data_IF_799494068412
#
_entry.id   IF_799494068412
#
_cell.length_a   1.000
_cell.length_b   1.000
_cell.length_c   1.000
_cell.angle_alpha   90.00
_cell.angle_beta   90.00
_cell.angle_gamma   90.00
#
_symmetry.space_group_name_H-M   'P 1'
#
loop_
_entity.id
_entity.type
_entity.pdbx_description
1 polymer ?
#
# COMPACT_ATOMS: atom_id res chain seq x y z
N UNK A 1 23.81 3.34 -20.44
CA UNK A 1 23.45 1.91 -19.87
C UNK A 1 22.13 1.68 -20.41
N UNK A 2 22.30 0.81 -21.19
CA UNK A 2 20.90 -0.22 -21.78
C UNK A 2 20.60 -1.17 -20.68
N UNK A 3 19.33 -0.98 -19.67
CA UNK A 3 18.48 -1.83 -18.97
C UNK A 3 17.75 -2.81 -19.71
N UNK A 4 17.94 -3.78 -18.97
CA UNK A 4 17.34 -4.88 -19.60
C UNK A 4 16.29 -5.01 -19.06
N UNK A 5 14.84 -4.23 -19.64
CA UNK A 5 13.43 -3.95 -19.35
C UNK A 5 12.84 -5.11 -19.14
N UNK A 6 12.70 -6.20 -20.36
CA UNK A 6 12.29 -7.29 -20.27
C UNK A 6 12.57 -8.68 -19.03
N UNK A 7 13.45 -8.70 -18.95
CA UNK A 7 14.23 -9.41 -17.50
C UNK A 7 13.78 -8.93 -16.27
N UNK A 8 14.07 -7.62 -16.20
CA UNK A 8 13.17 -6.74 -14.83
C UNK A 8 11.90 -6.43 -14.77
N UNK A 9 11.35 -7.14 -15.87
CA UNK A 9 9.76 -7.28 -15.42
C UNK A 9 9.42 -8.21 -15.62
N UNK A 10 10.29 -9.46 -16.06
CA UNK A 10 9.86 -10.95 -15.59
C UNK A 10 10.17 -11.24 -14.12
N UNK A 11 11.43 -10.88 -13.25
CA UNK A 11 11.94 -10.65 -12.12
C UNK A 11 10.48 -9.84 -11.32
N UNK A 12 10.20 -8.70 -11.66
CA UNK A 12 8.89 -7.59 -10.72
C UNK A 12 7.50 -8.79 -10.84
N UNK A 13 7.06 -9.16 -12.33
CA UNK A 13 5.92 -10.12 -12.06
C UNK A 13 6.30 -11.69 -11.05
N UNK A 14 7.01 -11.90 -11.13
CA UNK A 14 7.81 -13.22 -10.35
C UNK A 14 7.49 -13.15 -9.01
N UNK A 15 7.97 -11.29 -8.40
CA UNK A 15 7.91 -11.29 -7.06
C UNK A 15 6.89 -10.45 -6.80
N UNK A 16 5.73 -10.10 -7.51
CA UNK A 16 4.24 -9.74 -7.37
C UNK A 16 3.57 -10.92 -7.25
N UNK A 17 3.87 -11.98 -8.28
CA UNK A 17 2.94 -13.16 -7.89
C UNK A 17 2.98 -13.78 -6.38
N UNK A 18 4.52 -14.02 -5.99
CA UNK A 18 4.96 -14.25 -4.56
C UNK A 18 4.32 -13.61 -3.32
N UNK A 19 4.31 -12.12 -3.78
CA UNK A 19 3.37 -11.55 -2.88
C UNK A 19 2.12 -11.35 -2.58
N UNK A 20 1.12 -11.58 -3.90
CA UNK A 20 -0.20 -11.87 -3.89
C UNK A 20 -0.89 -13.32 -3.21
N UNK A 21 0.21 -13.95 -3.15
CA UNK A 21 -0.19 -15.76 -2.67
C UNK A 21 0.38 -15.66 -1.22
N UNK A 22 0.79 -14.59 -0.62
CA UNK A 22 0.95 -14.32 0.80
C UNK A 22 -0.40 -13.57 1.41
N UNK A 23 -1.52 -14.04 1.85
CA UNK A 23 -2.27 -13.30 2.34
C UNK A 23 -1.99 -11.48 3.86
N UNK A 24 -2.41 -10.57 2.79
CA UNK A 24 -1.30 -9.14 3.80
C UNK A 24 -2.27 -8.44 3.99
N UNK A 25 -3.69 -8.80 4.52
CA UNK A 25 -4.46 -7.68 4.94
C UNK A 25 -3.74 -6.66 6.04
N UNK A 26 -4.34 -5.21 6.00
CA UNK A 26 -4.13 -4.55 7.02
C UNK A 26 -3.48 -4.36 8.62
N UNK A 27 -2.64 -4.65 8.77
CA UNK A 27 -2.49 -5.38 10.36
C UNK A 27 -2.24 -6.53 10.51
N UNK A 28 -1.74 -7.41 9.47
CA UNK A 28 -1.71 -8.21 9.29
C UNK A 28 -0.72 -9.28 7.98
N UNK A 29 0.01 -7.88 7.69
CA UNK A 29 1.38 -8.20 6.84
C UNK A 29 2.58 -8.95 7.25
N UNK A 30 2.93 -9.47 8.43
CA UNK A 30 4.01 -9.78 8.98
C UNK A 30 4.75 -10.58 7.80
N UNK A 31 3.93 -12.19 7.54
CA UNK A 31 4.38 -12.85 6.59
C UNK A 31 4.99 -11.76 4.81
N UNK A 32 3.72 -11.27 4.56
CA UNK A 32 4.24 -10.80 3.14
C UNK A 32 5.96 -9.96 3.45
N UNK A 33 5.67 -8.99 4.81
CA UNK A 33 7.28 -8.26 5.24
C UNK A 33 8.27 -9.15 5.31
N UNK A 34 8.27 -10.09 5.75
CA UNK A 34 9.05 -11.02 6.03
C UNK A 34 9.96 -11.46 4.82
N UNK A 35 8.88 -11.91 3.99
CA UNK A 35 9.03 -12.24 2.39
C UNK A 35 10.29 -11.34 1.69
N UNK A 36 9.37 -9.96 1.70
CA UNK A 36 9.75 -8.85 1.11
C UNK A 36 11.54 -8.41 1.04
N UNK A 37 11.66 -8.63 2.56
CA UNK A 37 12.60 -8.46 3.63
C UNK A 37 13.82 -9.44 2.85
N UNK A 38 13.18 -10.48 3.32
CA UNK A 38 14.34 -11.48 2.59
C UNK A 38 14.68 -11.69 1.09
N UNK A 39 13.89 -11.25 0.20
CA UNK A 39 13.83 -11.06 -1.31
C UNK A 39 15.23 -9.92 -1.31
N UNK A 40 14.74 -9.07 -0.46
CA UNK A 40 15.53 -7.79 -0.31
C UNK A 40 17.37 -7.55 -0.18
N UNK A 41 17.49 -8.48 0.91
CA UNK A 41 18.88 -9.23 1.46
C UNK A 41 19.24 -10.09 0.29
N UNK A 42 18.47 -11.14 -0.28
CA UNK A 42 19.03 -11.92 -1.50
C UNK A 42 19.54 -11.16 -2.34
N UNK A 43 19.11 -9.92 -2.44
CA UNK A 43 19.34 -9.03 -3.69
C UNK A 43 20.88 -8.14 -2.99
N UNK A 44 21.27 -8.82 -2.03
CA UNK A 44 22.54 -8.23 -1.19
C UNK A 44 22.82 -6.95 -0.63
N UNK A 45 21.39 -6.47 -0.41
CA UNK A 45 20.81 -4.81 0.00
C UNK A 45 20.62 -5.25 1.75
N UNK A 46 20.90 -4.00 2.53
CA UNK A 46 21.27 -4.34 4.02
C UNK A 46 19.48 -3.88 3.90
N UNK A 47 18.93 -4.06 4.89
CA UNK A 47 17.25 -4.10 5.37
C UNK A 47 17.06 -3.15 6.63
N UNK A 48 16.22 -2.20 6.87
CA UNK A 48 15.94 -2.02 8.23
C UNK A 48 13.78 -2.51 8.33
N UNK A 49 14.01 -2.61 9.67
CA UNK A 49 12.44 -3.33 9.97
C UNK A 49 11.57 -2.29 11.13
N UNK A 50 10.42 -1.76 11.00
CA UNK A 50 9.73 -1.73 12.65
C UNK A 50 8.37 -1.55 11.83
N UNK A 51 7.79 -3.06 13.04
CA UNK A 51 7.14 -3.62 12.65
C UNK A 51 6.97 -4.06 11.16
N UNK A 52 5.93 -4.31 10.22
CA UNK A 52 5.61 -4.89 9.10
C UNK A 52 5.90 -4.03 7.88
N UNK A 53 7.00 -2.84 8.29
CA UNK A 53 7.50 -1.82 7.23
C UNK A 53 8.50 -1.99 6.91
N UNK A 54 9.41 -2.41 6.01
CA UNK A 54 10.59 -2.71 5.31
C UNK A 54 11.41 -1.50 4.47
N UNK A 55 12.39 -1.45 5.03
CA UNK A 55 13.05 -0.37 4.21
C UNK A 55 14.90 -0.77 3.60
N UNK A 56 15.04 -0.24 2.53
CA UNK A 56 16.21 -0.30 2.60
C UNK A 56 16.83 0.91 1.85
N UNK A 57 18.37 1.49 2.23
CA UNK A 57 18.99 2.59 1.78
C UNK A 57 20.12 2.23 0.67
N UNK A 58 20.34 3.49 0.33
CA UNK A 58 21.32 2.89 -0.98
C UNK A 58 22.84 2.52 -0.63
N UNK A 59 24.25 1.61 -1.29
CA UNK A 59 24.91 1.20 -0.54
C UNK A 59 25.95 2.38 -0.41
N UNK A 60 25.76 3.79 -1.07
CA UNK A 60 27.11 4.73 -0.73
C UNK A 60 26.25 5.74 -0.07
N UNK A 61 25.11 5.65 0.69
CA UNK A 61 24.45 6.76 1.41
C UNK A 61 25.16 8.41 1.62
N UNK A 62 25.05 9.23 1.41
CA UNK A 62 26.24 10.53 1.93
C UNK A 62 24.92 11.45 2.59
N UNK A 63 25.09 12.28 3.34
CA UNK A 63 24.36 13.18 4.08
C UNK A 63 24.51 14.26 3.11
N UNK A 64 25.37 14.44 2.21
CA UNK A 64 25.39 15.57 1.86
C UNK A 64 24.42 15.91 0.60
N UNK A 65 23.88 14.65 0.44
CA UNK A 65 23.42 14.61 -1.41
C UNK A 65 21.77 14.88 -0.98
N UNK A 66 20.65 15.21 -1.63
CA UNK A 66 19.63 14.72 -1.75
C UNK A 66 18.82 13.91 -1.48
N UNK A 67 18.03 13.24 -0.90
CA UNK A 67 17.71 12.12 -0.78
C UNK A 67 15.91 11.65 -1.27
N UNK A 68 16.08 10.93 -2.39
CA UNK A 68 14.55 10.16 -3.07
C UNK A 68 14.11 8.99 -2.23
N UNK A 69 13.13 9.34 -1.60
CA UNK A 69 11.92 8.39 -1.34
C UNK A 69 11.37 7.45 -2.53
N UNK A 70 11.65 6.11 -2.28
CA UNK A 70 10.59 5.35 -3.46
C UNK A 70 9.64 4.27 -1.89
N UNK A 71 8.15 4.98 -2.14
CA UNK A 71 7.36 3.96 -1.21
C UNK A 71 6.28 4.02 -2.14
N UNK A 72 5.63 2.33 -1.28
CA UNK A 72 4.22 2.06 -1.55
C UNK A 72 3.83 1.09 -0.54
N UNK A 73 2.71 0.60 -0.88
CA UNK A 73 1.94 -0.15 0.65
C UNK A 73 2.25 -1.46 0.06
N UNK A 74 2.02 -2.37 1.16
CA UNK A 74 2.16 -4.19 1.18
C UNK A 74 0.99 -4.46 1.52
N UNK A 75 -0.03 -3.59 2.56
CA UNK A 75 -1.59 -4.07 2.48
C UNK A 75 -2.04 -4.17 1.76
N UNK A 76 -3.29 -4.57 2.18
CA UNK A 76 -4.43 -4.84 1.19
C UNK A 76 -5.98 -4.99 1.69
N UNK A 77 -6.85 -4.52 1.26
CA UNK A 77 -8.17 -4.99 1.79
C UNK A 77 -8.62 -5.91 1.93
N UNK A 78 -9.72 -6.34 2.87
CA UNK A 78 -10.37 -7.68 2.92
C UNK A 78 -10.67 -8.10 1.54
N UNK A 79 -10.61 -9.36 0.97
CA UNK A 79 -11.72 -9.74 -0.15
C UNK A 79 -13.06 -9.93 0.15
N UNK A 80 -13.72 -8.82 -1.16
CA UNK A 80 -14.99 -8.90 -1.14
C UNK A 80 -16.02 -10.10 -1.62
N UNK A 81 -17.15 -10.15 -1.19
CA UNK A 81 -17.92 -11.19 -1.64
C UNK A 81 -17.94 -10.95 -3.74
N UNK A 82 -17.94 -11.82 -4.01
CA UNK A 82 -18.16 -11.64 -5.77
C UNK A 82 -16.69 -12.24 -6.30
N UNK A 83 -15.58 -11.88 -5.85
CA UNK A 83 -14.07 -12.54 -6.37
C UNK A 83 -14.58 -13.91 -7.08
N UNK A 84 -14.22 -13.70 -8.79
CA UNK A 84 -14.49 -15.00 -9.55
C UNK A 84 -13.40 -16.05 -9.33
N UNK A 85 -12.16 -15.39 -9.12
CA UNK A 85 -11.38 -16.34 -9.02
C UNK A 85 -10.46 -15.77 -7.43
N UNK A 86 -9.78 -17.09 -7.04
CA UNK A 86 -9.23 -17.19 -5.46
C UNK A 86 -8.34 -15.42 -5.55
N UNK A 87 -8.33 -14.74 -4.52
CA UNK A 87 -7.95 -13.32 -4.59
C UNK A 87 -6.08 -13.49 -4.45
N UNK A 88 -6.03 -14.53 -3.57
CA UNK A 88 -4.58 -14.98 -3.13
C UNK A 88 -3.90 -16.06 -4.25
N UNK A 89 -4.60 -16.26 -5.18
CA UNK A 89 -4.09 -17.28 -6.41
C UNK A 89 -3.58 -16.25 -7.37
N UNK A 90 -2.16 -15.79 -7.81
CA UNK A 90 -1.93 -14.99 -8.57
C UNK A 90 -1.87 -15.74 -9.83
N UNK A 91 -2.92 -15.38 -10.76
CA UNK A 91 -3.68 -15.70 -11.86
C UNK A 91 -2.92 -14.95 -13.68
N UNK A 92 -2.05 -15.21 -13.81
CA UNK A 92 -1.95 -14.83 -15.43
C UNK A 92 -2.80 -15.55 -16.45
N UNK A 93 -3.25 -14.22 -17.04
CA UNK A 93 -3.62 -14.76 -18.14
C UNK A 93 -3.25 -14.70 -19.77
N UNK A 94 -3.50 -15.33 -20.56
CA UNK A 94 -3.12 -14.83 -22.17
C UNK A 94 -2.95 -13.98 -22.66
N UNK A 95 -4.20 -12.87 -22.17
CA UNK A 95 -4.36 -11.13 -22.66
C UNK A 95 -3.33 -10.70 -21.76
N UNK A 96 -2.23 -11.52 -20.74
CA UNK A 96 -1.48 -10.44 -19.83
C UNK A 96 -2.20 -9.80 -18.46
N UNK A 97 -2.89 -10.47 -18.52
CA UNK A 97 -3.57 -9.70 -17.40
C UNK A 97 -3.31 -10.79 -16.29
N UNK A 98 -2.29 -9.80 -15.16
CA UNK A 98 -2.39 -10.69 -13.49
C UNK A 98 -3.20 -10.52 -12.61
N UNK A 99 -4.52 -11.15 -12.28
CA UNK A 99 -5.47 -11.44 -11.05
C UNK A 99 -4.95 -11.40 -10.17
N UNK A 100 -4.94 -11.28 -8.80
CA UNK A 100 -5.09 -11.26 -7.26
C UNK A 100 -5.48 -10.12 -6.37
N UNK A 101 -5.58 -10.14 -5.54
CA UNK A 101 -5.80 -9.37 -4.18
C UNK A 101 -4.27 -8.43 -3.99
N UNK A 102 -4.57 -6.95 -4.20
CA UNK A 102 -3.39 -6.35 -4.33
C UNK A 102 -2.59 -6.55 -5.11
N UNK A 103 -2.80 -7.15 -6.37
CA UNK A 103 -1.62 -6.91 -7.29
C UNK A 103 -2.06 -5.57 -8.75
N UNK A 104 -2.81 -4.48 -8.00
CA UNK A 104 -2.76 -3.29 -8.41
C UNK A 104 -2.46 -2.14 -7.70
N UNK A 105 -3.29 -2.55 -6.49
CA UNK A 105 -3.24 -1.22 -5.35
C UNK A 105 -2.67 -2.29 -4.23
N UNK A 106 -1.25 -2.06 -4.09
CA UNK A 106 -0.57 -0.88 -4.37
C UNK A 106 0.84 -2.57 -4.69
N UNK A 107 0.81 -3.72 -4.91
CA UNK A 107 1.38 -4.81 -5.30
C UNK A 107 2.11 -4.42 -6.35
N UNK A 108 1.92 -3.74 -7.65
CA UNK A 108 2.85 -3.57 -9.14
C UNK A 108 3.32 -2.53 -8.44
N UNK A 109 3.09 -1.37 -7.91
CA UNK A 109 4.46 -0.36 -7.42
C UNK A 109 4.86 -0.80 -6.77
N UNK A 110 4.84 -1.63 -5.17
CA UNK A 110 5.67 -2.22 -4.92
C UNK A 110 6.93 -2.37 -5.38
N UNK A 111 6.96 -3.58 -6.12
CA UNK A 111 7.83 -4.30 -6.63
C UNK A 111 8.60 -3.71 -7.77
N UNK A 112 7.87 -2.07 -8.20
CA UNK A 112 8.03 -1.51 -9.97
C UNK A 112 9.81 -0.72 -9.13
N UNK A 113 8.95 -0.02 -8.01
CA UNK A 113 9.90 0.96 -7.47
C UNK A 113 10.82 0.03 -6.24
N UNK A 114 10.61 -1.18 -6.59
CA UNK A 114 11.79 -1.87 -6.05
C UNK A 114 12.90 -2.20 -6.91
N UNK A 115 12.39 -2.72 -8.45
CA UNK A 115 13.41 -3.12 -9.20
C UNK A 115 14.30 -1.52 -9.87
N UNK A 116 13.50 -0.57 -9.53
CA UNK A 116 13.99 0.83 -10.04
C UNK A 116 15.05 1.04 -8.58
N UNK A 117 15.05 0.68 -7.79
CA UNK A 117 15.76 1.28 -6.29
C UNK A 117 17.16 0.28 -6.98
N UNK A 118 16.89 -0.96 -6.92
CA UNK A 118 17.87 -2.33 -7.22
C UNK A 118 18.46 -1.68 -8.11
N UNK A 119 18.13 -1.59 -9.20
CA UNK A 119 18.84 -1.30 -10.66
C UNK A 119 19.59 0.27 -10.24
N UNK A 120 18.80 1.18 -10.36
CA UNK A 120 19.76 2.36 -9.92
C UNK A 120 20.50 2.45 -8.73
N UNK A 121 20.86 1.30 -7.48
CA UNK A 121 21.82 0.88 -6.41
C UNK A 121 23.21 0.48 -7.41
N UNK A 122 22.95 0.17 -8.69
CA UNK A 122 24.24 -0.59 -9.38
C UNK A 122 25.18 0.73 -9.94
N UNK A 123 24.76 1.45 -10.02
CA UNK A 123 25.76 2.69 -9.91
C UNK A 123 25.69 4.04 -9.20
N UNK A 124 26.72 4.49 -8.88
CA UNK A 124 26.99 6.07 -8.07
C UNK A 124 25.32 7.00 -8.49
N UNK A 125 24.93 6.97 -8.00
CA UNK A 125 24.28 8.62 -8.00
C UNK A 125 24.60 9.92 -7.82
N UNK A 126 23.85 11.08 -8.19
CA UNK A 126 24.05 12.04 -7.62
C UNK A 126 23.26 12.71 -6.45
N UNK A 127 22.17 11.35 -6.15
CA UNK A 127 21.32 11.47 -4.71
C UNK A 127 21.14 9.79 -4.05
N UNK A 128 20.84 10.52 -2.98
CA UNK A 128 20.49 9.19 -2.08
C UNK A 128 19.10 7.99 -2.79
N UNK A 129 19.12 7.29 -2.46
CA UNK A 129 17.67 6.40 -3.07
C UNK A 129 17.25 5.87 -1.20
N UNK A 130 16.10 5.80 -0.60
CA UNK A 130 15.68 4.84 0.24
C UNK A 130 14.40 4.43 -1.02
N UNK A 131 14.73 3.11 -0.37
CA UNK A 131 12.97 1.96 -1.06
C UNK A 131 12.73 1.70 0.11
N UNK A 132 10.99 2.05 0.34
CA UNK A 132 10.08 1.70 1.70
C UNK A 132 8.74 0.76 1.02
N UNK A 133 8.61 -0.13 1.71
CA UNK A 133 7.72 -0.53 1.44
C UNK A 133 6.54 -1.03 3.14
N UNK A 134 5.56 0.28 2.88
CA UNK A 134 5.16 0.67 4.02
C UNK A 134 3.73 -0.17 4.62
N UNK A 135 3.35 -0.20 5.88
CA UNK A 135 2.02 -1.70 6.17
C UNK A 135 1.24 -0.41 6.92
N UNK A 136 -0.18 -1.20 7.24
CA UNK A 136 -1.13 -0.14 7.20
C UNK A 136 -2.08 0.98 6.48
N UNK A 137 -1.42 1.12 5.13
CA UNK A 137 -1.72 2.31 4.50
C UNK A 137 -3.15 2.56 4.27
N UNK A 138 -4.29 1.24 3.89
CA UNK A 138 -5.18 1.28 3.81
C UNK A 138 -6.55 1.63 4.91
N UNK A 139 -5.89 1.02 6.06
CA UNK A 139 -6.52 1.68 7.24
C UNK A 139 -6.00 3.34 8.21
N UNK A 140 -5.21 4.19 7.23
CA UNK A 140 -4.52 5.11 7.93
C UNK A 140 -4.08 4.98 9.19
N UNK A 141 -3.10 3.28 9.94
CA UNK A 141 -2.52 2.78 10.78
C UNK A 141 -1.68 3.63 11.42
N UNK A 142 -1.28 3.55 12.77
CA UNK A 142 -0.42 3.83 13.12
C UNK A 142 0.95 3.32 13.12
N UNK A 143 0.85 2.13 12.87
CA UNK A 143 1.51 1.05 12.68
C UNK A 143 2.52 1.47 11.20
N UNK A 144 1.86 2.23 10.51
CA UNK A 144 2.57 2.36 8.71
C UNK A 144 3.21 3.67 8.65
N UNK A 145 3.46 4.28 7.71
CA UNK A 145 4.77 5.15 7.20
C UNK A 145 5.14 5.46 8.57
N UNK A 146 3.87 6.46 8.84
CA UNK A 146 4.51 7.62 10.25
C UNK A 146 5.28 7.04 11.49
N UNK A 147 4.74 6.02 11.45
CA UNK A 147 6.23 5.42 12.71
C UNK A 147 7.71 5.02 11.69
N UNK A 148 7.87 5.19 10.48
CA UNK A 148 8.92 4.61 10.20
C UNK A 148 9.47 6.08 9.69
N UNK A 149 9.02 6.94 9.43
CA UNK A 149 9.85 7.98 9.09
C UNK A 149 10.75 9.09 10.01
N UNK A 150 10.58 8.98 11.41
CA UNK A 150 11.38 9.31 12.33
C UNK A 150 12.80 8.35 12.44
N UNK A 151 13.04 7.11 11.67
CA UNK A 151 14.20 6.19 11.97
C UNK A 151 14.78 6.47 10.37
N UNK A 152 14.41 7.05 9.45
CA UNK A 152 15.05 7.32 8.20
C UNK A 152 15.88 8.50 7.94
N UNK A 153 16.60 9.00 7.29
CA UNK A 153 17.53 10.39 6.69
C UNK A 153 16.66 11.13 6.63
N UNK A 154 16.99 12.28 6.79
CA UNK A 154 15.71 13.43 5.93
C UNK A 154 15.64 13.23 4.56
N UNK A 155 14.70 13.25 4.26
CA UNK A 155 13.99 12.88 2.82
C UNK A 155 13.37 14.42 1.85
N UNK A 156 14.25 14.70 0.87
CA UNK A 156 13.88 15.89 -0.03
C UNK A 156 12.34 15.88 -0.93
N UNK A 157 12.32 14.38 -1.66
CA UNK A 157 11.60 14.06 -2.40
C UNK A 157 11.33 12.83 -2.22
N UNK A 158 9.61 12.71 -2.88
CA UNK A 158 9.08 10.95 -2.25
C UNK A 158 8.56 11.02 -3.89
N UNK A 159 8.64 9.45 -4.18
CA UNK A 159 7.22 9.04 -5.43
C UNK A 159 6.97 7.80 -4.28
N UNK A 160 5.58 7.92 -4.04
CA UNK A 160 4.36 7.09 -3.50
C UNK A 160 3.72 6.52 -5.10
N UNK A 161 4.05 5.43 -4.79
CA UNK A 161 3.63 4.42 -6.02
C UNK A 161 2.42 3.72 -5.73
N UNK A 162 0.91 4.46 -6.42
CA UNK A 162 -0.43 4.10 -6.38
C UNK A 162 -0.91 3.71 -7.45
N UNK A 163 -2.60 3.11 -7.44
CA UNK A 163 -2.70 3.13 -9.10
C UNK A 163 -3.22 4.45 -9.90
N UNK A 164 -2.45 4.95 -10.38
CA UNK A 164 -2.81 6.52 -10.94
C UNK A 164 -3.10 6.52 -12.40
N UNK A 165 -3.14 5.16 -13.05
CA UNK A 165 -3.10 5.04 -14.85
C UNK A 165 -1.85 5.27 -15.41
N UNK A 166 -0.69 5.68 -14.46
CA UNK A 166 0.17 5.87 -14.85
C UNK A 166 0.55 7.59 -15.18
N UNK A 167 -0.38 8.16 -14.62
CA UNK A 167 -0.50 10.16 -13.92
C UNK A 167 -0.20 10.44 -13.47
N UNK A 168 1.15 11.48 -12.78
CA UNK A 168 1.46 11.82 -11.91
C UNK A 168 0.58 12.42 -11.36
N UNK A 169 0.29 12.68 -10.03
CA UNK A 169 -0.32 13.47 -9.32
C UNK A 169 0.57 14.48 -8.49
N UNK A 170 0.36 15.53 -8.40
CA UNK A 170 1.18 16.69 -7.68
C UNK A 170 0.41 16.81 -6.44
N UNK A 171 -0.61 17.20 -6.37
CA UNK A 171 -1.34 17.27 -4.94
C UNK A 171 -3.15 16.39 -5.35
N UNK A 172 -3.43 15.99 -3.99
CA UNK A 172 -4.92 16.00 -4.22
C UNK A 172 -5.56 16.11 -3.16
N UNK A 173 -6.92 16.20 -3.32
CA UNK A 173 -8.14 16.73 -2.48
C UNK A 173 -7.61 15.98 -0.61
N UNK A 174 -7.63 16.84 0.41
CA UNK A 174 -7.72 16.26 1.65
C UNK A 174 -8.99 15.31 1.55
N UNK A 175 -8.98 14.29 2.58
CA UNK A 175 -9.65 13.18 2.55
C UNK A 175 -9.93 13.35 4.06
N UNK A 176 -11.71 13.50 4.62
CA UNK A 176 -12.10 13.65 5.75
C UNK A 176 -13.36 12.24 6.25
N UNK A 177 -12.36 11.47 7.04
CA UNK A 177 -13.74 10.40 7.94
C UNK A 177 -14.51 10.99 8.38
N UNK A 178 -15.93 10.72 8.31
CA UNK A 178 -16.47 11.03 9.16
C UNK A 178 -17.23 9.83 10.06
N UNK A 179 -16.92 8.80 11.42
CA UNK A 179 -17.57 7.90 12.06
C UNK A 179 -19.30 8.77 12.21
N UNK A 180 -20.30 7.79 12.06
CA UNK A 180 -21.15 7.80 12.56
C UNK A 180 -22.00 7.21 12.94
N UNK A 181 -22.20 7.15 14.44
CA UNK A 181 -23.36 6.12 15.08
C UNK A 181 -24.66 6.98 15.59
N UNK A 182 -25.56 5.94 15.28
CA UNK A 182 -26.90 6.03 15.38
C UNK A 182 -26.83 4.71 16.59
N UNK A 183 -27.63 5.52 17.40
CA UNK A 183 -28.02 4.26 18.58
C UNK A 183 -30.26 4.42 19.10
N UNK A 184 -30.13 3.54 18.48
CA UNK A 184 -31.55 3.25 18.85
C UNK A 184 -32.10 2.78 20.25
N UNK A 185 -33.75 2.58 20.26
CA UNK A 185 -33.83 1.93 21.80
C UNK A 185 -35.01 0.84 21.65
N UNK A 186 -34.84 0.07 21.85
CA UNK A 186 -35.60 -1.59 21.35
C UNK A 186 -37.23 -1.37 22.12
N UNK A 187 -38.11 -2.07 21.25
CA UNK A 187 -39.51 -1.88 21.89
C UNK A 187 -40.19 -2.67 20.94
N UNK A 188 -41.46 -2.85 21.37
CA UNK A 188 -42.36 -3.90 20.84
C UNK A 188 -42.53 -3.34 19.44
N UNK A 189 -42.57 -4.26 18.44
CA UNK A 189 -43.02 -3.24 16.86
C UNK A 189 -44.22 -2.97 17.05
N UNK A 190 -45.29 -4.17 17.84
CA UNK A 190 -46.47 -3.54 17.16
C UNK A 190 -47.45 -2.39 18.02
N UNK A 191 -46.08 -1.77 18.97
CA UNK A 191 -47.09 -0.80 19.65
C UNK A 191 -46.30 0.54 19.67
N UNK A 192 -45.52 0.45 18.53
CA UNK A 192 -44.86 2.01 18.09
C UNK A 192 -44.03 2.60 19.55
N UNK A 193 -43.26 1.28 19.84
CA UNK A 193 -42.42 1.82 21.17
C UNK A 193 -40.77 1.60 20.79
N UNK A 194 -40.33 2.95 21.65
CA UNK A 194 -38.98 2.60 21.23
C UNK A 194 -38.07 3.59 20.06
N UNK A 195 -37.27 3.29 19.52
CA UNK A 195 -36.38 4.12 18.98
C UNK A 195 -35.31 3.40 17.42
N UNK A 196 -36.06 3.75 16.38
CA UNK A 196 -35.57 2.98 15.20
C UNK A 196 -34.22 3.80 14.79
N UNK A 197 -33.09 3.34 14.88
CA UNK A 197 -31.61 3.86 14.96
C UNK A 197 -31.34 4.33 13.66
N UNK A 198 -32.16 3.03 13.00
CA UNK A 198 -31.90 3.51 10.99
C UNK A 198 -32.91 4.58 10.27
N UNK A 199 -33.82 4.41 11.40
CA UNK A 199 -35.06 5.68 11.08
C UNK A 199 -33.92 7.02 11.52
N UNK A 200 -33.30 7.36 12.72
CA UNK A 200 -32.74 7.93 13.09
C UNK A 200 -31.48 9.11 12.27
N UNK A 201 -31.14 7.46 11.65
CA UNK A 201 -29.81 7.89 10.75
C UNK A 201 -30.30 8.57 9.48
N UNK A 202 -31.26 7.95 9.54
CA UNK A 202 -31.53 8.41 7.99
C UNK A 202 -32.34 9.88 8.11
N UNK A 203 -32.88 9.89 9.41
CA UNK A 203 -33.68 11.36 9.24
C UNK A 203 -32.78 12.71 9.34
N UNK A 204 -31.09 12.26 10.14
CA UNK A 204 -30.01 13.21 10.33
C UNK A 204 -29.26 13.16 8.98
N UNK A 205 -28.95 12.16 8.49
CA UNK A 205 -27.58 12.32 7.21
C UNK A 205 -28.53 13.03 6.17
N UNK A 206 -29.96 13.17 5.92
CA UNK A 206 -30.42 13.64 5.13
C UNK A 206 -31.06 15.06 5.00
N UNK A 207 -31.00 15.31 6.62
CA UNK A 207 -30.89 17.10 6.75
C UNK A 207 -29.66 17.97 6.52
N UNK A 208 -28.52 17.17 6.29
CA UNK A 208 -26.66 17.99 5.85
C UNK A 208 -27.56 17.50 4.39
N UNK A 209 -27.96 17.21 3.29
CA UNK A 209 -27.98 16.93 2.11
C UNK A 209 -28.80 18.07 1.42
N UNK A 210 -30.39 19.20 2.00
CA UNK A 210 -31.02 19.66 1.77
C UNK A 210 -30.43 21.40 2.18
N UNK A 211 -29.16 21.41 1.96
CA UNK A 211 -28.47 22.35 2.46
C UNK A 211 -27.75 23.45 1.86
N UNK A 212 -27.78 22.35 0.45
CA UNK A 212 -26.72 22.79 -0.70
C UNK A 212 -27.60 23.45 -1.80
#
# INVERSE_FOLDING_TARGET
>A
MIYDIPTLTSEAIGLLKSLIAIPSLSRDEEKAADYLQNYIEMQGMATGRKGNNVWCLSPMFDLKKPTLLLNSHIDTVKPVNGWRKDPFKPTLESNGKLYGLGSNDAGASVVSLLQVFLTLCRTTQAYNLIYLASCEEEVSGKGGIECVLPELPPIQFAIVGEPTEMQPAIAEKGLMVLDVTATGKSGHAARNEGDNAISVSYTHLRAHETDQ
#
